data_IF_556892994877
#
_entry.id   IF_556892994877
#
_cell.length_a   1.000
_cell.length_b   1.000
_cell.length_c   1.000
_cell.angle_alpha   90.00
_cell.angle_beta   90.00
_cell.angle_gamma   90.00
#
_symmetry.space_group_name_H-M   'P 1'
#
loop_
_entity.id
_entity.type
_entity.pdbx_description
1 polymer ?
#
# COMPACT_ATOMS: atom_id res chain seq x y z
N UNK A 1 79.90 -9.26 10.34
CA UNK A 1 80.54 -8.38 9.32
C UNK A 1 80.16 -7.15 9.77
N UNK A 2 80.72 -6.53 11.10
CA UNK A 2 81.18 -5.23 10.57
C UNK A 2 80.89 -4.12 9.64
N UNK A 3 80.57 -2.82 10.29
CA UNK A 3 81.79 -2.10 11.15
C UNK A 3 80.46 -0.65 11.05
N UNK A 4 81.14 0.46 11.66
CA UNK A 4 82.29 1.03 12.17
C UNK A 4 81.64 2.68 13.27
N UNK A 5 82.10 2.76 14.00
CA UNK A 5 81.94 4.20 15.05
C UNK A 5 82.51 4.87 14.25
N UNK A 6 82.74 6.17 14.56
CA UNK A 6 82.24 6.73 16.36
C UNK A 6 81.65 8.59 16.14
N UNK A 7 80.92 8.81 17.29
CA UNK A 7 81.12 9.93 17.62
C UNK A 7 81.32 11.21 17.48
N UNK A 8 81.26 12.58 17.93
CA UNK A 8 81.79 13.06 19.18
C UNK A 8 81.18 14.54 19.17
N UNK A 9 81.55 15.42 20.28
CA UNK A 9 81.55 16.79 20.64
C UNK A 9 80.21 17.30 20.73
N UNK A 10 80.20 17.90 21.57
CA UNK A 10 80.11 18.95 22.91
C UNK A 10 80.05 20.43 22.65
N UNK A 11 79.59 21.14 23.89
CA UNK A 11 79.73 22.63 24.13
C UNK A 11 78.61 23.21 24.15
N UNK A 12 77.94 23.28 24.93
CA UNK A 12 77.95 24.55 26.35
C UNK A 12 77.28 26.19 26.09
N UNK A 13 76.33 26.32 26.73
CA UNK A 13 76.28 27.73 27.09
C UNK A 13 76.19 28.92 25.84
N UNK A 14 75.42 29.62 25.93
CA UNK A 14 75.69 31.06 26.52
C UNK A 14 73.86 31.95 26.69
N UNK A 15 73.91 32.80 27.58
CA UNK A 15 73.12 33.62 28.03
C UNK A 15 72.67 34.70 27.45
N UNK A 16 71.73 35.65 27.03
CA UNK A 16 71.09 36.57 26.86
C UNK A 16 70.14 37.22 26.84
N UNK A 17 69.52 37.87 27.87
CA UNK A 17 68.01 38.31 28.09
C UNK A 17 67.73 39.14 27.27
N UNK A 18 66.44 39.82 26.87
CA UNK A 18 66.08 40.91 25.90
C UNK A 18 64.65 41.08 25.55
N UNK A 19 63.47 41.63 26.10
CA UNK A 19 62.54 42.50 25.79
C UNK A 19 61.48 41.61 25.31
N UNK A 20 60.57 41.64 26.43
CA UNK A 20 59.20 41.47 25.91
C UNK A 20 58.32 42.73 25.17
N UNK A 21 57.82 42.54 24.03
CA UNK A 21 56.78 43.32 23.25
C UNK A 21 55.38 42.74 23.51
N UNK A 22 55.08 43.54 24.13
CA UNK A 22 53.54 42.86 24.46
C UNK A 22 52.90 43.60 23.52
N UNK A 23 52.00 42.11 22.28
CA UNK A 23 50.53 42.60 21.26
C UNK A 23 49.69 41.98 22.09
N UNK A 24 48.92 43.19 22.14
CA UNK A 24 47.32 42.81 22.37
C UNK A 24 46.50 41.74 21.47
N UNK A 25 45.84 41.12 21.68
CA UNK A 25 45.34 40.50 20.27
C UNK A 25 44.15 41.12 19.78
N UNK A 26 43.16 41.54 18.81
CA UNK A 26 41.97 41.67 18.85
C UNK A 26 40.52 41.30 19.33
N UNK A 27 39.47 41.31 19.73
CA UNK A 27 38.61 41.57 20.05
C UNK A 27 37.39 39.99 19.48
N UNK A 28 37.59 38.97 20.35
CA UNK A 28 37.01 37.79 20.22
C UNK A 28 35.17 38.12 19.35
N UNK A 29 35.89 37.26 18.55
CA UNK A 29 34.13 37.40 17.56
C UNK A 29 33.19 36.14 18.20
N UNK A 30 31.93 36.72 18.89
CA UNK A 30 30.82 35.91 18.88
C UNK A 30 30.51 34.77 18.17
N UNK A 31 30.69 33.71 17.99
CA UNK A 31 30.01 32.67 17.61
C UNK A 31 28.70 32.59 18.07
N UNK A 32 28.01 32.74 17.28
CA UNK A 32 26.53 32.64 16.82
C UNK A 32 26.36 31.28 17.03
N UNK A 33 26.23 30.53 17.72
CA UNK A 33 25.76 29.42 17.83
C UNK A 33 24.41 28.76 17.53
N UNK A 34 23.99 28.30 15.95
CA UNK A 34 23.04 27.80 15.66
C UNK A 34 22.04 26.28 16.19
N UNK A 35 21.59 26.76 16.82
CA UNK A 35 21.03 25.50 17.69
C UNK A 35 20.61 24.80 16.80
N UNK A 36 20.64 23.16 16.31
CA UNK A 36 19.95 22.24 15.48
C UNK A 36 19.15 22.10 15.99
N UNK A 37 17.72 22.25 15.66
CA UNK A 37 16.47 22.14 16.64
C UNK A 37 16.27 20.41 15.97
N UNK A 38 16.91 19.45 16.79
CA UNK A 38 16.73 18.06 16.62
C UNK A 38 15.22 17.95 16.28
N UNK A 39 14.56 17.37 15.44
CA UNK A 39 12.96 17.53 14.90
C UNK A 39 13.17 16.37 15.18
N UNK A 40 12.72 15.29 16.63
CA UNK A 40 12.39 14.19 17.07
C UNK A 40 11.42 13.75 15.76
N UNK A 41 11.63 12.65 15.54
CA UNK A 41 10.84 11.63 14.01
C UNK A 41 9.15 11.62 15.06
N UNK A 42 8.48 12.35 13.79
CA UNK A 42 6.66 12.08 14.74
C UNK A 42 6.55 10.72 14.53
N UNK A 43 6.19 10.17 15.67
CA UNK A 43 5.74 8.84 15.71
C UNK A 43 4.70 8.63 15.43
N UNK A 44 4.34 8.64 13.84
CA UNK A 44 2.90 8.52 13.53
C UNK A 44 2.99 6.98 13.80
N UNK A 45 1.39 7.05 14.81
CA UNK A 45 0.45 5.69 15.04
C UNK A 45 0.31 4.64 13.50
N UNK A 46 1.13 3.94 13.55
CA UNK A 46 0.70 3.12 12.27
C UNK A 46 -0.57 2.03 12.60
N UNK A 47 -1.27 3.43 11.58
CA UNK A 47 -2.80 2.59 11.23
C UNK A 47 -2.96 1.42 10.39
N UNK A 48 -3.23 0.09 10.91
CA UNK A 48 -3.55 -0.97 9.94
C UNK A 48 -4.69 -1.03 9.26
N UNK A 49 -4.32 -1.44 7.83
CA UNK A 49 -5.83 -1.33 7.62
C UNK A 49 -5.69 -3.17 6.42
N UNK A 50 -6.21 -3.44 6.39
CA UNK A 50 -6.55 -4.90 5.68
C UNK A 50 -7.88 -4.93 4.66
N UNK A 51 -7.75 -4.97 3.24
CA UNK A 51 -8.34 -5.08 2.26
C UNK A 51 -8.47 -6.48 1.98
N UNK A 52 -9.80 -6.68 1.58
CA UNK A 52 -10.49 -7.97 1.60
C UNK A 52 -10.93 -7.74 -0.08
N UNK A 53 -10.20 -9.03 -1.12
CA UNK A 53 -10.86 -8.62 -2.18
C UNK A 53 -11.33 -10.04 -2.61
N UNK A 54 -12.59 -9.34 -3.13
CA UNK A 54 -13.57 -10.74 -3.64
C UNK A 54 -14.66 -10.25 -4.61
N UNK A 55 -15.51 -11.53 -5.42
CA UNK A 55 -15.49 -11.04 -6.87
C UNK A 55 -17.23 -10.18 -6.58
N UNK A 56 -17.54 -10.26 -4.98
CA UNK A 56 -18.66 -9.66 -5.26
C UNK A 56 -20.17 -9.96 -5.73
N UNK A 57 -21.21 -9.64 -5.59
CA UNK A 57 -22.21 -10.35 -6.63
C UNK A 57 -23.48 -9.64 -5.99
N UNK A 58 -24.80 -9.74 -7.10
CA UNK A 58 -25.92 -8.94 -6.60
C UNK A 58 -26.13 -8.91 -5.06
N UNK A 59 -26.87 -8.29 -4.98
CA UNK A 59 -27.78 -8.37 -3.91
C UNK A 59 -29.23 -8.30 -4.12
N UNK A 60 -29.56 -8.12 -5.03
CA UNK A 60 -31.00 -7.44 -5.66
C UNK A 60 -31.29 -8.29 -6.83
N UNK A 61 -32.26 -8.76 -7.52
CA UNK A 61 -32.63 -9.73 -8.91
C UNK A 61 -32.78 -8.68 -9.44
N UNK A 62 -32.75 -7.29 -9.38
CA UNK A 62 -32.59 -6.23 -10.42
C UNK A 62 -30.91 -5.74 -10.67
N UNK A 63 -30.31 -6.75 -9.72
CA UNK A 63 -28.97 -6.30 -9.47
C UNK A 63 -28.33 -6.47 -11.11
N UNK A 64 -28.94 -8.09 -11.09
CA UNK A 64 -28.12 -8.81 -12.27
C UNK A 64 -27.47 -8.45 -12.90
N UNK A 65 -28.27 -8.00 -13.45
CA UNK A 65 -28.14 -7.53 -15.32
C UNK A 65 -26.62 -6.64 -15.15
N UNK A 66 -26.43 -5.86 -14.47
CA UNK A 66 -25.57 -4.89 -14.43
C UNK A 66 -24.27 -5.40 -13.53
N UNK A 67 -24.53 -6.58 -12.65
CA UNK A 67 -23.73 -7.20 -12.08
C UNK A 67 -22.81 -8.10 -13.45
N UNK A 68 -23.59 -8.35 -14.20
CA UNK A 68 -23.41 -9.30 -15.26
C UNK A 68 -22.43 -8.94 -16.60
N UNK A 69 -23.14 -7.66 -16.40
CA UNK A 69 -22.31 -6.83 -17.51
C UNK A 69 -20.82 -6.29 -16.92
N UNK A 70 -21.23 -5.81 -16.04
CA UNK A 70 -19.26 -5.94 -14.94
C UNK A 70 -18.58 -6.91 -15.59
N UNK A 71 -18.97 -7.80 -14.65
CA UNK A 71 -18.07 -9.44 -15.48
C UNK A 71 -17.78 -9.93 -16.66
N UNK A 72 -18.44 -9.42 -17.41
CA UNK A 72 -18.12 -9.36 -19.11
C UNK A 72 -17.60 -8.68 -19.67
N UNK A 73 -17.57 -7.30 -18.84
CA UNK A 73 -17.02 -6.64 -19.31
C UNK A 73 -15.00 -6.49 -19.08
N UNK A 74 -14.95 -7.73 -18.46
CA UNK A 74 -13.28 -7.88 -18.02
C UNK A 74 -12.88 -8.73 -18.83
N UNK A 75 -11.53 -7.87 -19.41
CA UNK A 75 -10.61 -8.47 -20.34
C UNK A 75 -10.26 -10.11 -19.70
N UNK A 76 -10.29 -9.65 -18.59
CA UNK A 76 -9.62 -11.29 -18.03
C UNK A 76 -10.63 -12.17 -17.92
N UNK A 77 -12.16 -12.21 -17.86
CA UNK A 77 -13.13 -13.11 -18.12
C UNK A 77 -13.14 -13.31 -19.60
N UNK A 78 -13.49 -12.69 -20.60
CA UNK A 78 -13.40 -12.45 -21.99
C UNK A 78 -12.29 -11.49 -22.68
N UNK A 79 -11.27 -12.42 -23.09
CA UNK A 79 -10.67 -12.02 -24.04
C UNK A 79 -10.83 -12.00 -25.31
N UNK A 80 -10.72 -10.50 -25.79
CA UNK A 80 -11.17 -10.82 -27.10
C UNK A 80 -9.68 -10.18 -27.94
N UNK A 81 -9.43 -10.65 -29.05
CA UNK A 81 -8.37 -10.15 -30.00
C UNK A 81 -8.54 -8.40 -30.07
N UNK A 82 -7.06 -7.82 -29.80
CA UNK A 82 -6.79 -6.32 -29.74
C UNK A 82 -7.66 -5.74 -30.83
N UNK A 83 -7.96 -5.84 -31.98
CA UNK A 83 -8.79 -5.80 -33.15
C UNK A 83 -10.17 -5.45 -33.10
N UNK A 84 -10.68 -6.29 -32.04
CA UNK A 84 -11.95 -6.48 -31.64
C UNK A 84 -12.03 -5.94 -29.97
N UNK A 85 -11.11 -5.58 -29.21
CA UNK A 85 -11.43 -4.85 -27.88
C UNK A 85 -12.28 -3.65 -27.97
N UNK A 86 -12.20 -2.46 -28.49
CA UNK A 86 -13.20 -1.45 -28.72
C UNK A 86 -14.51 -1.99 -28.56
N UNK A 87 -15.19 -3.39 -28.86
CA UNK A 87 -16.24 -4.06 -28.78
C UNK A 87 -16.63 -4.56 -27.69
N UNK A 88 -16.01 -4.73 -26.56
CA UNK A 88 -16.56 -5.48 -25.59
C UNK A 88 -17.27 -5.15 -24.61
N UNK A 89 -17.67 -3.75 -24.16
CA UNK A 89 -18.49 -3.49 -23.37
C UNK A 89 -20.14 -3.90 -24.74
N UNK A 90 -20.26 -3.41 -25.96
CA UNK A 90 -21.22 -3.97 -26.34
C UNK A 90 -21.50 -5.07 -26.13
N UNK A 91 -20.82 -6.25 -26.39
CA UNK A 91 -21.07 -7.48 -26.28
C UNK A 91 -20.93 -7.87 -25.21
N UNK A 92 -20.51 -7.56 -23.81
CA UNK A 92 -20.64 -7.82 -22.65
C UNK A 92 -22.49 -7.51 -22.08
N UNK A 93 -22.77 -6.05 -22.67
CA UNK A 93 -24.37 -5.72 -22.28
C UNK A 93 -25.42 -6.52 -23.65
N UNK A 94 -25.00 -7.48 -24.58
CA UNK A 94 -25.66 -8.37 -25.23
C UNK A 94 -25.36 -9.68 -24.57
N UNK A 95 -24.59 -10.46 -23.92
CA UNK A 95 -24.44 -11.66 -22.97
C UNK A 95 -25.06 -11.43 -21.95
N UNK A 96 -25.20 -10.45 -20.88
CA UNK A 96 -25.43 -9.43 -20.07
C UNK A 96 -27.12 -9.84 -19.81
N UNK A 97 -27.60 -9.31 -20.71
CA UNK A 97 -29.00 -9.43 -21.23
C UNK A 97 -29.08 -10.52 -21.58
N UNK A 98 -28.79 -11.28 -22.20
CA UNK A 98 -29.15 -12.31 -22.60
C UNK A 98 -29.24 -13.49 -21.45
N UNK A 99 -28.04 -13.30 -20.53
CA UNK A 99 -28.20 -14.36 -19.66
C UNK A 99 -29.01 -13.79 -18.17
N UNK A 100 -29.31 -12.42 -17.79
CA UNK A 100 -29.56 -12.36 -17.03
C UNK A 100 -31.05 -13.10 -16.52
N UNK A 101 -32.23 -13.47 -16.93
CA UNK A 101 -33.01 -14.09 -16.64
C UNK A 101 -33.02 -15.53 -16.33
N UNK A 102 -31.94 -16.18 -16.79
CA UNK A 102 -31.60 -17.60 -15.99
C UNK A 102 -31.09 -17.26 -14.92
N UNK A 103 -29.98 -16.53 -14.39
CA UNK A 103 -29.22 -15.99 -13.53
C UNK A 103 -29.98 -15.19 -12.75
N UNK A 104 -31.12 -14.53 -12.69
CA UNK A 104 -32.03 -14.35 -11.66
C UNK A 104 -32.83 -15.13 -11.40
N UNK A 105 -33.56 -16.10 -11.66
CA UNK A 105 -34.37 -17.23 -11.14
C UNK A 105 -33.16 -18.05 -10.24
N UNK A 106 -31.95 -18.31 -10.95
CA UNK A 106 -31.13 -18.99 -9.51
C UNK A 106 -30.52 -18.08 -8.16
N UNK A 107 -30.53 -16.82 -8.82
CA UNK A 107 -30.53 -16.06 -7.27
C UNK A 107 -31.57 -16.12 -6.48
N UNK A 108 -32.79 -16.12 -7.19
CA UNK A 108 -34.61 -15.87 -6.54
C UNK A 108 -34.55 -17.53 -5.71
N UNK A 109 -33.86 -18.74 -6.69
CA UNK A 109 -34.00 -19.54 -5.44
C UNK A 109 -33.34 -20.09 -4.07
N UNK A 110 -32.24 -19.32 -4.47
CA UNK A 110 -31.33 -18.91 -3.02
C UNK A 110 -31.36 -17.24 -1.75
N UNK A 111 -32.89 -17.11 -1.66
CA UNK A 111 -33.42 -15.74 -1.32
C UNK A 111 -33.09 -14.41 -2.12
N UNK A 112 -33.01 -14.35 -3.65
CA UNK A 112 -33.32 -13.17 -4.06
C UNK A 112 -31.53 -12.67 -4.40
N UNK A 113 -30.45 -12.63 -3.73
CA UNK A 113 -29.01 -12.39 -3.74
C UNK A 113 -27.84 -13.14 -3.51
N UNK A 114 -27.08 -12.33 -3.80
CA UNK A 114 -26.02 -13.22 -3.62
C UNK A 114 -25.42 -12.96 -1.99
N UNK A 115 -25.35 -13.88 -1.02
CA UNK A 115 -24.74 -13.80 0.48
C UNK A 115 -23.43 -13.27 0.83
N UNK A 116 -22.67 -13.24 -0.58
CA UNK A 116 -21.35 -12.77 -0.39
C UNK A 116 -21.02 -11.69 0.32
N UNK A 117 -21.49 -10.76 -0.16
CA UNK A 117 -21.48 -9.13 0.51
C UNK A 117 -21.49 -9.43 2.60
N UNK A 118 -22.55 -9.97 2.24
CA UNK A 118 -22.88 -9.71 3.81
C UNK A 118 -21.73 -10.71 4.75
N UNK A 119 -21.95 -12.03 4.27
CA UNK A 119 -20.90 -12.79 4.55
C UNK A 119 -19.06 -11.84 4.39
N UNK A 120 -19.02 -11.92 3.48
CA UNK A 120 -17.64 -11.07 4.15
C UNK A 120 -16.99 -9.84 4.52
N UNK A 121 -18.22 -8.97 4.90
CA UNK A 121 -18.46 -8.00 5.27
C UNK A 121 -18.78 -9.07 7.27
N UNK A 122 -19.16 -10.05 7.30
CA UNK A 122 -19.08 -10.55 9.16
C UNK A 122 -17.53 -11.11 9.16
N UNK A 123 -16.57 -11.34 8.28
CA UNK A 123 -15.63 -12.22 7.93
C UNK A 123 -14.53 -10.86 8.22
N UNK A 124 -15.17 -9.32 7.58
CA UNK A 124 -14.04 -8.72 7.92
C UNK A 124 -13.96 -8.11 9.47
N UNK A 125 -16.09 -8.05 9.91
CA UNK A 125 -15.69 -7.48 11.80
C UNK A 125 -15.06 -8.39 12.04
N UNK A 126 -14.94 -10.22 11.56
CA UNK A 126 -14.31 -10.91 12.98
C UNK A 126 -13.05 -10.80 12.61
N UNK A 127 -12.49 -10.23 12.05
CA UNK A 127 -11.00 -10.27 11.07
C UNK A 127 -10.35 -8.97 11.79
N UNK A 128 -11.29 -8.16 12.08
CA UNK A 128 -10.61 -6.69 12.78
C UNK A 128 -10.77 -7.12 13.70
N UNK A 129 -11.32 -7.73 14.92
CA UNK A 129 -12.01 -7.92 16.00
C UNK A 129 -10.73 -8.30 16.45
N UNK A 130 -9.91 -9.58 15.68
CA UNK A 130 -9.00 -10.68 15.71
C UNK A 130 -7.57 -9.83 16.25
N UNK A 131 -7.68 -9.22 14.88
CA UNK A 131 -6.15 -8.46 15.34
C UNK A 131 -5.98 -7.33 16.40
N UNK A 132 -7.42 -6.81 16.67
CA UNK A 132 -7.32 -5.92 18.15
C UNK A 132 -7.02 -6.63 18.98
N UNK A 133 -7.58 -7.78 19.51
CA UNK A 133 -6.76 -8.77 20.21
C UNK A 133 -5.66 -9.30 20.32
N UNK A 134 -4.95 -9.30 18.97
CA UNK A 134 -3.56 -9.43 18.53
C UNK A 134 -2.53 -8.15 18.98
N UNK A 135 -3.14 -6.98 18.94
CA UNK A 135 -2.36 -5.96 19.88
C UNK A 135 -2.57 -4.36 18.54
N UNK A 136 -3.86 -4.85 17.35
CA UNK A 136 -3.35 -3.68 16.19
C UNK A 136 -5.10 -2.96 17.09
N UNK A 137 -4.63 -2.16 17.72
CA UNK A 137 -6.21 -1.44 18.23
C UNK A 137 -6.74 -1.04 17.22
N UNK A 138 -6.45 -0.30 16.04
CA UNK A 138 -6.33 0.56 15.81
C UNK A 138 -7.12 -0.07 14.11
N UNK A 139 -6.93 -1.51 14.37
CA UNK A 139 -7.10 -2.39 12.82
C UNK A 139 -8.19 -2.07 12.04
N UNK A 140 -8.41 -1.86 10.94
CA UNK A 140 -9.68 -1.57 9.88
C UNK A 140 -9.36 -2.58 8.91
N UNK A 141 -10.61 -2.87 8.53
CA UNK A 141 -10.89 -4.29 7.82
C UNK A 141 -11.62 -3.67 6.67
N UNK A 142 -11.54 -3.74 5.53
CA UNK A 142 -11.81 -3.46 4.31
C UNK A 142 -12.25 -4.34 3.40
N UNK A 143 -13.45 -3.72 2.63
CA UNK A 143 -13.85 -5.38 1.64
C UNK A 143 -14.02 -4.49 0.33
N UNK A 144 -13.30 -4.64 -1.13
CA UNK A 144 -13.32 -4.90 -2.04
C UNK A 144 -13.83 -5.64 -3.19
N UNK A 145 -14.97 -5.10 -3.83
CA UNK A 145 -15.51 -6.63 -4.64
C UNK A 145 -15.03 -5.90 -6.49
N UNK A 146 -14.90 -6.81 -6.59
CA UNK A 146 -14.40 -6.51 -8.21
C UNK A 146 -15.58 -6.54 -9.65
N UNK A 147 -16.79 -7.01 -9.36
CA UNK A 147 -17.78 -6.91 -10.34
C UNK A 147 -19.28 -6.05 -9.61
N UNK A 148 -19.12 -6.02 -8.36
CA UNK A 148 -20.39 -5.20 -7.43
C UNK A 148 -20.40 -4.87 -6.07
N UNK A 149 -20.52 -3.43 -6.05
CA UNK A 149 -20.32 -3.01 -4.53
C UNK A 149 -20.14 -3.43 -3.56
N UNK A 150 -19.58 -2.96 -2.14
CA UNK A 150 -18.63 -2.06 -2.61
C UNK A 150 -17.47 -2.38 -3.57
N UNK A 151 -16.52 -1.75 -4.65
CA UNK A 151 -15.78 -1.66 -5.40
C UNK A 151 -14.67 -1.83 -4.83
N UNK A 152 -13.28 -2.65 -5.44
CA UNK A 152 -11.84 -2.07 -5.08
C UNK A 152 -11.68 -0.34 -4.71
N UNK A 153 -12.37 0.29 -6.52
CA UNK A 153 -11.80 2.09 -5.67
C UNK A 153 -12.56 2.46 -4.68
N UNK A 154 -13.92 1.99 -4.35
CA UNK A 154 -14.41 2.95 -2.82
C UNK A 154 -13.87 2.25 -2.08
N UNK A 155 -13.53 1.30 -1.57
CA UNK A 155 -12.19 0.75 -0.50
C UNK A 155 -11.21 1.51 -0.45
N UNK A 156 -10.70 1.76 -1.59
CA UNK A 156 -9.37 2.45 -1.43
C UNK A 156 -9.61 3.72 -1.13
N UNK A 157 -10.70 4.24 -1.94
CA UNK A 157 -11.00 5.81 -1.24
C UNK A 157 -11.02 6.32 0.01
N UNK A 158 -11.92 4.93 0.63
CA UNK A 158 -11.64 4.73 2.62
C UNK A 158 -10.91 4.38 3.07
N UNK A 159 -10.01 3.45 2.78
CA UNK A 159 -8.44 3.32 2.55
C UNK A 159 -7.73 4.65 3.16
N UNK A 160 -7.82 5.65 2.05
CA UNK A 160 -7.17 6.83 2.14
C UNK A 160 -7.83 7.65 2.77
N UNK A 161 -9.08 7.90 3.07
CA UNK A 161 -9.66 8.72 4.02
C UNK A 161 -9.28 8.75 5.25
N UNK A 162 -9.36 7.06 5.86
CA UNK A 162 -8.60 6.64 7.33
C UNK A 162 -7.17 7.10 7.77
N UNK A 163 -5.99 7.17 6.61
CA UNK A 163 -5.09 7.68 6.65
C UNK A 163 -4.26 6.57 7.08
N UNK A 164 -4.45 5.19 6.29
CA UNK A 164 -3.98 3.80 6.50
C UNK A 164 -2.59 4.19 6.26
N UNK A 165 -1.45 3.73 7.19
CA UNK A 165 -0.02 3.62 6.80
C UNK A 165 0.74 2.45 6.85
N UNK A 166 -0.55 1.41 6.97
CA UNK A 166 0.22 -0.26 6.68
C UNK A 166 -0.98 -1.08 6.00
N UNK A 167 -1.34 -1.38 5.03
CA UNK A 167 -1.62 -1.61 4.01
C UNK A 167 -1.57 -3.57 3.45
N UNK A 168 -2.10 -4.76 4.08
CA UNK A 168 -2.42 -5.75 4.01
C UNK A 168 -3.44 -6.38 2.84
N UNK A 169 -3.49 -6.60 1.59
CA UNK A 169 -3.70 -7.10 0.82
C UNK A 169 -4.25 -8.02 0.65
N UNK A 170 -5.54 -8.69 1.03
CA UNK A 170 -5.77 -10.29 1.19
C UNK A 170 -7.01 -10.75 0.34
N UNK A 171 -6.88 -11.03 -0.89
CA UNK A 171 -7.81 -12.05 -2.18
C UNK A 171 -8.46 -13.48 -1.48
N UNK A 172 -9.25 -13.27 -1.15
CA UNK A 172 -10.42 -14.47 -0.66
C UNK A 172 -10.90 -15.78 -1.51
N UNK A 173 -9.35 -15.97 -2.74
CA UNK A 173 -9.35 -17.00 -3.33
C UNK A 173 -8.16 -17.58 -3.26
N UNK A 174 -8.02 -18.63 -2.21
CA UNK A 174 -7.20 -19.44 -1.49
C UNK A 174 -6.05 -19.96 -3.05
N UNK A 175 -7.18 -20.35 -4.26
CA UNK A 175 -6.13 -20.73 -4.90
C UNK A 175 -6.12 -19.36 -6.19
N UNK A 176 -4.90 -19.37 -6.55
CA UNK A 176 -4.85 -17.99 -7.81
C UNK A 176 -5.39 -18.61 -9.38
N UNK A 177 -6.33 -17.60 -9.72
CA UNK A 177 -6.57 -17.90 -10.66
C UNK A 177 -6.31 -16.18 -11.61
N UNK A 178 -5.98 -16.30 -13.00
CA UNK A 178 -5.90 -14.54 -13.96
C UNK A 178 -7.47 -14.43 -13.62
N UNK A 179 -8.27 -15.21 -13.67
CA UNK A 179 -9.86 -14.41 -13.72
C UNK A 179 -9.91 -13.69 -12.25
N UNK A 180 -9.63 -14.33 -11.26
CA UNK A 180 -10.38 -13.96 -10.08
C UNK A 180 -8.75 -12.89 -9.59
N UNK A 181 -8.26 -13.57 -8.35
CA UNK A 181 -7.09 -12.78 -8.16
C UNK A 181 -6.26 -11.91 -8.69
N UNK A 182 -5.83 -12.46 -10.34
CA UNK A 182 -5.22 -11.91 -11.25
C UNK A 182 -6.07 -10.31 -11.46
N UNK A 183 -7.52 -10.68 -11.93
CA UNK A 183 -8.41 -9.43 -12.71
C UNK A 183 -7.91 -8.20 -10.95
N UNK A 184 -8.84 -8.72 -10.09
CA UNK A 184 -8.90 -8.03 -8.48
C UNK A 184 -7.61 -7.17 -8.68
N UNK A 185 -6.23 -7.82 -8.77
CA UNK A 185 -4.97 -7.18 -8.65
C UNK A 185 -4.39 -6.76 -9.24
N UNK A 186 -5.06 -6.30 -10.39
CA UNK A 186 -4.44 -5.26 -11.44
C UNK A 186 -5.68 -4.27 -11.81
N UNK A 187 -6.91 -4.39 -10.96
CA UNK A 187 -7.26 -3.16 -11.03
C UNK A 187 -6.39 -2.35 -9.56
N UNK A 188 -6.23 -3.18 -8.65
CA UNK A 188 -5.36 -2.38 -7.49
C UNK A 188 -3.69 -1.89 -7.95
N UNK A 189 -3.33 -2.70 -8.74
CA UNK A 189 -2.43 -2.00 -9.68
C UNK A 189 -2.28 -1.02 -10.53
N UNK A 190 -3.40 -0.64 -11.05
CA UNK A 190 -3.74 0.64 -11.91
C UNK A 190 -4.13 2.06 -11.19
N UNK A 191 -4.99 1.27 -9.98
CA UNK A 191 -5.12 2.70 -8.73
C UNK A 191 -3.47 3.63 -8.09
N UNK A 192 -2.85 2.16 -7.84
CA UNK A 192 -1.57 2.31 -7.27
C UNK A 192 -0.96 3.26 -7.80
N UNK A 193 -0.71 2.55 -9.58
CA UNK A 193 0.07 3.81 -10.11
C UNK A 193 -0.55 4.91 -10.62
N UNK A 194 -1.52 5.23 -10.89
CA UNK A 194 -2.32 6.34 -10.81
C UNK A 194 -2.00 7.73 -10.01
N UNK A 195 -1.76 7.09 -8.75
CA UNK A 195 -1.91 7.58 -7.44
C UNK A 195 -0.56 7.51 -6.62
N UNK A 196 0.75 7.45 -6.95
CA UNK A 196 2.13 6.81 -6.91
C UNK A 196 3.00 7.66 -5.71
N UNK A 197 1.77 9.01 -5.31
CA UNK A 197 2.58 9.48 -4.42
C UNK A 197 1.79 9.12 -2.91
N UNK A 198 0.44 8.60 -3.11
CA UNK A 198 0.12 8.13 -1.73
C UNK A 198 0.68 6.55 -1.54
N UNK A 199 0.65 5.63 -2.78
CA UNK A 199 0.88 4.34 -2.19
C UNK A 199 2.33 4.30 -2.70
N UNK A 200 3.74 5.09 -2.40
CA UNK A 200 4.64 4.83 -2.38
C UNK A 200 4.74 4.13 -0.48
N UNK A 201 5.75 3.29 -0.24
CA UNK A 201 6.12 2.58 0.88
C UNK A 201 6.62 4.07 1.80
N UNK A 202 6.73 4.96 1.78
CA UNK A 202 6.72 5.88 2.34
C UNK A 202 5.70 6.42 3.28
N UNK A 203 4.69 6.78 3.16
CA UNK A 203 2.88 7.08 2.82
C UNK A 203 2.73 5.71 3.35
N UNK A 204 2.41 4.62 2.54
CA UNK A 204 1.15 3.80 2.67
C UNK A 204 2.46 2.33 2.33
N UNK A 205 2.83 1.92 3.55
CA UNK A 205 3.50 0.31 2.90
C UNK A 205 2.58 -0.55 3.07
N UNK A 206 2.87 -1.17 1.82
CA UNK A 206 1.58 -2.37 1.55
C UNK A 206 2.19 -3.79 1.23
N UNK A 207 1.37 -5.07 1.49
CA UNK A 207 1.47 -5.97 1.38
C UNK A 207 0.73 -7.12 0.35
N UNK A 208 0.67 -7.64 -0.51
CA UNK A 208 0.24 -8.23 -1.35
C UNK A 208 -0.05 -9.43 -0.92
N UNK A 209 -0.78 -10.34 -0.10
CA UNK A 209 -0.54 -11.41 -0.05
C UNK A 209 -1.10 -12.56 -1.24
N UNK A 210 -0.09 -13.10 -2.22
CA UNK A 210 -0.66 -13.96 -3.38
C UNK A 210 -0.99 -15.37 -3.05
N UNK A 211 -0.76 -15.66 -2.22
CA UNK A 211 -1.35 -17.32 -1.87
C UNK A 211 -1.43 -17.35 -0.61
N UNK A 212 -2.08 -18.57 0.42
CA UNK A 212 -2.38 -18.56 1.62
C UNK A 212 -2.91 -19.94 1.59
#
# INVERSE_FOLDING_TARGET
MMGFVPSSFSGLRSRTQGRSVSVRPPAAARRLTVRAVATAPVQTEEKLGVLLLNLGGPERPEDVEGFLYNLFSDPDIIRLPPALSPIQGFLAGEIARARAPKSRAAYESIGGGSPIRRITSEQADALATALQQKGYPDAKVYVGMRYWHPFTEEAVDEIKKDGVSKLVVLPLYPQYSISTSGSSLRVLDKIFKEDIQTWNSKNVDHTVITDW
#
